data_IF_939827001136
#
_entry.id   IF_939827001136
#
_cell.length_a   1.000
_cell.length_b   1.000
_cell.length_c   1.000
_cell.angle_alpha   90.00
_cell.angle_beta   90.00
_cell.angle_gamma   90.00
#
_symmetry.space_group_name_H-M   'P 1'
#
loop_
_entity.id
_entity.type
_entity.pdbx_description
1 polymer ?
#
# COMPACT_ATOMS: atom_id res chain seq x y z
N UNK A 1 -19.32 -22.81 9.87
CA UNK A 1 -18.15 -22.16 9.22
C UNK A 1 -16.77 -21.57 9.95
N UNK A 2 -17.25 -20.37 11.28
CA UNK A 2 -16.10 -20.21 12.70
C UNK A 2 -15.61 -20.98 12.98
N UNK A 3 -16.31 -22.62 13.34
CA UNK A 3 -15.25 -23.48 14.05
C UNK A 3 -14.28 -24.45 13.44
N UNK A 4 -14.84 -24.38 12.43
CA UNK A 4 -13.77 -24.88 11.12
C UNK A 4 -12.57 -24.40 10.75
N UNK A 5 -12.59 -23.16 10.88
CA UNK A 5 -11.60 -21.96 10.97
C UNK A 5 -10.71 -22.30 11.88
N UNK A 6 -11.08 -22.39 13.19
CA UNK A 6 -9.88 -22.62 14.60
C UNK A 6 -9.40 -24.16 14.45
N UNK A 7 -10.02 -24.75 14.00
CA UNK A 7 -9.23 -26.07 14.26
C UNK A 7 -9.03 -26.41 12.64
N UNK A 8 -8.61 -25.97 12.25
CA UNK A 8 -7.64 -26.33 10.78
C UNK A 8 -6.83 -25.28 10.95
N UNK A 9 -6.27 -24.65 12.18
CA UNK A 9 -5.64 -23.89 11.84
C UNK A 9 -4.64 -22.77 11.12
N UNK A 10 -4.44 -21.35 11.15
CA UNK A 10 -4.19 -20.07 10.24
C UNK A 10 -3.28 -20.53 9.09
N UNK A 11 -2.51 -21.57 9.56
CA UNK A 11 -1.42 -22.15 8.24
C UNK A 11 -2.08 -22.63 7.26
N UNK A 12 -3.02 -22.96 6.99
CA UNK A 12 -3.64 -23.47 5.59
C UNK A 12 -4.32 -22.40 5.02
N UNK A 13 -4.71 -21.42 5.72
CA UNK A 13 -5.35 -20.31 4.95
C UNK A 13 -3.74 -19.36 3.41
N UNK A 14 -2.73 -19.97 3.84
CA UNK A 14 -1.61 -19.13 3.19
C UNK A 14 -1.07 -20.46 2.59
N UNK A 15 -1.81 -21.45 2.50
CA UNK A 15 -1.00 -23.09 1.58
C UNK A 15 -0.55 -22.19 0.16
N UNK A 16 0.70 -23.25 -0.78
CA UNK A 16 1.29 -23.26 -1.42
C UNK A 16 0.15 -22.84 -2.90
N UNK A 17 -1.34 -23.40 -2.72
CA UNK A 17 -1.83 -23.22 -3.52
C UNK A 17 -2.84 -22.01 -3.81
N UNK A 18 -2.63 -21.43 -2.45
CA UNK A 18 -3.58 -19.95 -2.74
C UNK A 18 -2.83 -18.83 -2.96
N UNK A 19 -1.10 -18.92 -2.56
CA UNK A 19 -0.27 -17.56 -2.64
C UNK A 19 -0.81 -16.75 -3.99
N UNK A 20 -1.77 -17.38 -5.02
CA UNK A 20 -2.19 -16.52 -6.26
C UNK A 20 -3.61 -15.94 -5.69
N UNK A 21 -4.29 -16.28 -4.73
CA UNK A 21 -5.55 -15.35 -4.41
C UNK A 21 -5.33 -14.09 -3.49
N UNK A 22 -3.79 -14.27 -3.23
CA UNK A 22 -3.66 -12.79 -1.85
C UNK A 22 -3.03 -11.92 -3.35
N UNK A 23 -3.06 -12.42 -4.41
CA UNK A 23 -2.44 -11.40 -5.43
C UNK A 23 -4.35 -10.31 -5.91
N UNK A 24 -5.24 -11.03 -5.68
CA UNK A 24 -6.73 -10.65 -6.20
C UNK A 24 -7.59 -9.72 -5.48
N UNK A 25 -7.08 -9.64 -3.65
CA UNK A 25 -7.75 -9.30 -2.26
C UNK A 25 -7.44 -8.64 -2.14
N UNK A 26 -5.71 -8.00 -2.29
CA UNK A 26 -4.99 -7.15 -2.11
C UNK A 26 -4.56 -7.45 -0.45
N UNK A 27 -2.87 -7.13 -0.39
CA UNK A 27 -2.58 -6.82 0.83
C UNK A 27 -2.99 -6.11 1.89
N UNK A 28 -3.32 -5.16 1.43
CA UNK A 28 -4.40 -3.95 2.46
C UNK A 28 -5.62 -5.20 3.48
N UNK A 29 -6.54 -5.43 2.42
CA UNK A 29 -7.70 -6.30 2.70
C UNK A 29 -7.41 -7.32 3.65
N UNK A 30 -6.21 -8.33 3.52
CA UNK A 30 -5.94 -8.90 4.44
C UNK A 30 -4.94 -8.46 5.52
N UNK A 31 -4.74 -7.17 5.79
CA UNK A 31 -4.13 -6.93 6.91
C UNK A 31 -5.06 -6.18 7.93
N UNK A 32 -6.46 -5.53 7.21
CA UNK A 32 -7.56 -5.42 7.51
C UNK A 32 -8.28 -6.35 8.55
N UNK A 33 -8.27 -7.71 7.69
CA UNK A 33 -9.10 -8.87 8.45
C UNK A 33 -7.89 -9.23 9.43
N UNK A 34 -6.90 -9.30 9.43
CA UNK A 34 -5.72 -9.34 10.44
C UNK A 34 -5.88 -8.41 12.03
N UNK A 35 -6.03 -7.40 11.53
CA UNK A 35 -6.58 -6.43 12.73
C UNK A 35 -7.82 -6.59 13.46
N UNK A 36 -8.82 -6.98 12.69
CA UNK A 36 -9.94 -7.09 13.27
C UNK A 36 -9.89 -8.18 13.74
N UNK A 37 -9.16 -9.03 13.33
CA UNK A 37 -9.18 -10.29 14.50
C UNK A 37 -8.69 -10.13 15.54
N UNK A 38 -7.19 -9.47 16.03
CA UNK A 38 -6.70 -9.19 16.73
C UNK A 38 -7.26 -8.06 17.50
N UNK A 39 -7.65 -7.30 17.23
CA UNK A 39 -9.18 -6.23 18.15
C UNK A 39 -9.97 -7.33 19.12
N UNK A 40 -10.96 -7.93 18.18
CA UNK A 40 -11.73 -9.15 18.60
C UNK A 40 -11.36 -9.89 19.88
N UNK A 41 -10.00 -10.56 19.36
CA UNK A 41 -9.38 -11.08 20.04
C UNK A 41 -8.90 -10.38 21.57
N UNK A 42 -8.49 -8.95 21.64
CA UNK A 42 -8.21 -8.40 22.59
C UNK A 42 -9.01 -8.11 23.65
N UNK A 43 -10.53 -8.05 22.77
CA UNK A 43 -11.81 -7.71 23.97
C UNK A 43 -11.84 -6.02 23.61
N UNK A 44 -11.01 -5.37 22.33
CA UNK A 44 -10.92 -3.72 22.00
C UNK A 44 -11.83 -3.57 21.27
N UNK A 45 -12.99 -2.44 22.10
CA UNK A 45 -13.92 -2.23 21.30
C UNK A 45 -12.92 -1.68 19.91
N UNK A 46 -13.12 -2.46 18.79
CA UNK A 46 -12.53 -2.03 17.55
C UNK A 46 -13.47 -0.55 17.60
N UNK A 47 -12.99 0.92 17.96
CA UNK A 47 -12.45 1.91 17.19
C UNK A 47 -12.05 1.61 15.76
N UNK A 48 -12.76 1.90 15.12
CA UNK A 48 -12.46 1.86 13.59
C UNK A 48 -11.15 2.57 13.50
N UNK A 49 -10.15 2.52 13.93
CA UNK A 49 -8.97 3.53 13.03
C UNK A 49 -9.13 3.01 11.70
N UNK A 50 -9.30 4.68 11.34
CA UNK A 50 -9.71 4.41 9.96
C UNK A 50 -8.17 4.29 9.50
N UNK A 51 -7.74 3.03 8.93
CA UNK A 51 -6.70 2.92 8.35
C UNK A 51 -6.24 3.76 6.70
N UNK A 52 -5.37 4.64 6.26
CA UNK A 52 -5.24 5.13 4.97
C UNK A 52 -5.04 3.87 3.95
N UNK A 53 -6.00 3.86 3.06
CA UNK A 53 -5.88 3.28 2.28
C UNK A 53 -4.50 3.96 1.03
N UNK A 54 -3.66 2.84 0.94
CA UNK A 54 -2.61 3.36 -0.69
C UNK A 54 -2.67 2.72 -1.39
N UNK A 55 -3.48 3.13 -2.66
CA UNK A 55 -3.52 2.57 -4.26
C UNK A 55 -2.75 3.68 -5.52
N UNK A 56 -1.39 3.16 -5.46
CA UNK A 56 -0.37 3.68 -6.58
C UNK A 56 -0.53 3.11 -8.19
N UNK A 57 -0.87 4.00 -9.16
CA UNK A 57 -0.86 3.00 -10.67
C UNK A 57 0.03 2.85 -10.70
N UNK A 58 1.71 3.12 -9.88
CA UNK A 58 2.71 2.60 -10.61
C UNK A 58 2.96 1.78 -9.32
N UNK A 59 3.07 1.34 -8.43
CA UNK A 59 3.13 0.06 -7.68
C UNK A 59 2.25 -1.34 -6.92
N UNK A 60 3.24 -2.31 -7.29
CA UNK A 60 2.48 -3.61 -7.29
C UNK A 60 2.90 -3.98 -5.79
N UNK A 61 1.90 -3.86 -5.28
CA UNK A 61 1.85 -5.25 -3.84
C UNK A 61 1.70 -6.32 -3.63
N UNK A 62 2.25 -7.40 -3.17
CA UNK A 62 2.40 -8.85 -3.36
C UNK A 62 3.50 -9.38 -4.15
N UNK A 63 3.53 -10.89 -3.74
CA UNK A 63 4.29 -11.51 -4.61
C UNK A 63 3.80 -12.50 -6.23
N UNK A 64 2.32 -11.64 -7.01
CA UNK A 64 2.12 -11.68 -8.23
C UNK A 64 2.90 -11.60 -9.46
N UNK A 65 3.00 -11.57 -10.38
CA UNK A 65 3.60 -11.01 -11.26
C UNK A 65 2.90 -10.07 -11.31
N UNK A 66 3.78 -8.71 -11.72
CA UNK A 66 3.11 -7.58 -12.47
C UNK A 66 2.12 -7.87 -13.52
N UNK A 67 1.01 -7.67 -13.58
CA UNK A 67 -0.02 -7.38 -14.90
C UNK A 67 1.10 -6.77 -15.62
N UNK A 68 1.13 -7.89 -17.13
CA UNK A 68 1.84 -7.23 -17.64
C UNK A 68 0.82 -6.36 -18.50
N UNK A 69 1.38 -5.28 -18.89
CA UNK A 69 0.74 -3.45 -18.97
C UNK A 69 -0.82 -4.14 -20.23
N UNK A 70 -1.53 -4.19 -19.33
CA UNK A 70 -2.98 -3.51 -19.45
C UNK A 70 -4.13 -3.99 -18.57
N UNK A 71 -4.32 -3.31 -17.75
CA UNK A 71 -5.60 -3.59 -16.67
C UNK A 71 -5.94 -2.03 -16.91
N UNK A 72 -6.32 -2.00 -17.43
CA UNK A 72 -7.47 -0.25 -17.19
C UNK A 72 -8.09 -0.57 -18.52
N UNK A 73 -8.25 -0.83 -19.89
CA UNK A 73 -9.21 -0.80 -20.65
C UNK A 73 -10.30 -1.37 -20.33
N UNK A 74 -11.16 -0.17 -19.60
CA UNK A 74 -12.50 0.08 -19.82
C UNK A 74 -13.24 0.55 -20.98
N UNK A 75 -13.56 -0.29 -22.08
CA UNK A 75 -13.62 0.67 -23.45
C UNK A 75 -14.86 0.85 -22.96
N UNK A 76 -15.15 2.39 -22.53
CA UNK A 76 -16.19 3.17 -22.93
C UNK A 76 -16.20 4.04 -23.56
N UNK A 77 -17.11 4.51 -24.75
CA UNK A 77 -17.02 5.02 -25.54
C UNK A 77 -16.75 6.51 -25.57
N UNK A 78 -16.29 6.95 -25.21
CA UNK A 78 -15.84 8.23 -24.33
C UNK A 78 -14.18 8.57 -24.36
N UNK A 79 -13.49 7.83 -25.28
CA UNK A 79 -11.87 7.95 -25.34
C UNK A 79 -11.47 8.51 -26.46
N UNK A 80 -12.55 9.11 -27.38
CA UNK A 80 -11.36 10.15 -28.40
C UNK A 80 -10.89 11.75 -27.86
N UNK A 81 -11.38 12.12 -27.00
CA UNK A 81 -11.24 13.47 -26.23
C UNK A 81 -9.96 13.50 -24.96
N UNK A 82 -9.39 11.88 -24.92
CA UNK A 82 -8.65 11.71 -24.19
C UNK A 82 -7.00 12.02 -24.25
N UNK A 83 -7.29 11.50 -25.75
CA UNK A 83 -5.89 10.69 -26.35
C UNK A 83 -5.06 12.38 -26.63
N UNK A 84 -5.87 13.52 -26.88
CA UNK A 84 -4.92 14.63 -27.09
C UNK A 84 -4.21 15.07 -25.68
N UNK A 85 -4.34 14.61 -24.47
CA UNK A 85 -3.71 14.64 -23.49
C UNK A 85 -2.03 13.42 -23.44
N UNK A 86 -2.59 12.25 -23.88
CA UNK A 86 -1.57 11.39 -23.81
C UNK A 86 -0.47 11.62 -24.34
N UNK A 87 -0.18 12.80 -25.33
CA UNK A 87 1.00 12.91 -26.05
C UNK A 87 2.66 13.71 -24.71
N UNK A 88 2.28 13.76 -23.87
CA UNK A 88 2.69 14.34 -22.97
C UNK A 88 2.87 12.98 -21.76
N UNK A 89 2.44 12.07 -21.66
CA UNK A 89 2.23 11.18 -20.50
C UNK A 89 4.27 10.71 -20.15
N UNK A 90 4.67 10.88 -19.42
CA UNK A 90 6.24 10.48 -19.13
C UNK A 90 5.67 8.92 -18.69
N UNK A 91 6.35 7.92 -19.35
CA UNK A 91 6.37 6.49 -19.07
C UNK A 91 6.67 6.78 -17.94
N UNK A 92 5.60 6.22 -16.87
CA UNK A 92 5.89 5.92 -15.20
C UNK A 92 6.81 4.47 -14.75
N UNK A 93 7.55 4.37 -14.57
CA UNK A 93 8.27 3.24 -14.40
C UNK A 93 7.62 2.35 -13.35
N UNK A 94 7.59 1.40 -13.23
CA UNK A 94 6.65 -0.02 -12.44
C UNK A 94 7.36 -0.48 -11.67
N UNK A 95 7.17 -0.46 -10.07
CA UNK A 95 7.88 -1.41 -9.13
C UNK A 95 6.98 -2.39 -8.08
N UNK A 96 7.72 -3.47 -7.93
CA UNK A 96 6.79 -4.41 -6.93
C UNK A 96 7.57 -4.16 -5.55
N UNK A 97 6.27 -3.82 -5.12
CA UNK A 97 6.72 -3.89 -3.67
C UNK A 97 6.78 -5.40 -3.07
N UNK A 98 7.45 -5.92 -2.50
CA UNK A 98 7.62 -7.26 -1.46
C UNK A 98 8.63 -7.54 -1.18
N UNK A 99 8.55 -8.53 0.07
CA UNK A 99 9.86 -9.57 0.23
C UNK A 99 10.25 -10.13 -0.57
N UNK A 100 11.37 -10.32 -1.31
CA UNK A 100 11.53 -11.50 -2.30
C UNK A 100 12.21 -12.69 -1.34
N UNK A 101 11.76 -13.58 -2.16
CA UNK A 101 12.41 -15.58 -1.69
C UNK A 101 13.88 -15.32 -1.61
N UNK A 102 14.43 -14.64 -2.70
CA UNK A 102 15.97 -14.04 -2.90
C UNK A 102 16.41 -13.61 -1.77
N UNK A 103 15.74 -12.41 -0.95
CA UNK A 103 16.07 -12.06 0.10
C UNK A 103 15.78 -12.57 1.37
N UNK A 104 15.00 -13.12 1.62
CA UNK A 104 13.90 -13.74 2.78
C UNK A 104 13.45 -15.08 2.25
N UNK A 105 14.11 -16.34 1.92
CA UNK A 105 13.70 -17.83 1.62
C UNK A 105 12.74 -18.13 2.29
N UNK A 106 13.02 -18.36 3.57
CA UNK A 106 11.41 -18.66 4.65
C UNK A 106 10.21 -18.13 4.58
N UNK A 107 9.12 -18.47 3.94
CA UNK A 107 7.82 -18.04 3.81
C UNK A 107 7.12 -17.28 4.96
N UNK A 108 7.34 -17.95 6.65
CA UNK A 108 6.93 -18.21 7.34
C UNK A 108 7.45 -16.40 8.13
N UNK A 109 9.17 -16.12 8.23
CA UNK A 109 9.60 -15.48 8.57
C UNK A 109 9.01 -14.34 7.49
N UNK A 110 8.54 -14.26 6.30
CA UNK A 110 8.11 -13.38 5.37
C UNK A 110 6.49 -12.68 5.49
N UNK A 111 6.17 -13.58 5.99
CA UNK A 111 4.29 -13.46 6.51
C UNK A 111 4.46 -12.48 7.98
N UNK A 112 5.64 -12.93 8.58
CA UNK A 112 6.07 -12.59 10.23
C UNK A 112 6.02 -11.25 9.76
N UNK A 113 6.89 -10.67 8.72
CA UNK A 113 7.11 -9.31 8.38
C UNK A 113 6.09 -8.57 7.78
N UNK A 114 5.41 -9.09 6.77
CA UNK A 114 4.00 -8.40 6.56
C UNK A 114 3.30 -8.08 7.49
N UNK A 115 2.79 -9.15 8.56
CA UNK A 115 2.42 -8.88 9.87
C UNK A 115 3.06 -7.46 9.90
N UNK A 116 4.50 -7.56 10.95
CA UNK A 116 4.67 -6.41 11.90
C UNK A 116 4.79 -5.13 10.75
N UNK A 117 4.41 -4.99 9.35
CA UNK A 117 4.37 -4.04 8.41
C UNK A 117 3.02 -3.55 8.52
N UNK A 118 1.99 -4.32 8.50
CA UNK A 118 0.61 -4.70 8.83
C UNK A 118 0.30 -3.60 10.28
N UNK A 119 0.69 -4.17 10.74
CA UNK A 119 0.25 -3.35 12.23
C UNK A 119 1.30 -2.25 12.84
N UNK A 120 2.33 -1.90 11.86
CA UNK A 120 2.70 -0.82 12.23
C UNK A 120 2.33 0.65 12.15
N UNK A 121 1.72 1.32 13.59
CA UNK A 121 1.18 2.62 13.31
C UNK A 121 2.20 3.76 13.44
N UNK A 122 3.28 3.70 13.99
CA UNK A 122 4.61 4.73 13.73
C UNK A 122 5.24 4.49 12.78
N UNK A 123 6.44 5.62 12.97
CA UNK A 123 7.34 6.15 12.29
C UNK A 123 8.79 5.21 12.67
N UNK A 124 8.66 4.88 14.07
CA UNK A 124 9.50 4.27 15.32
C UNK A 124 9.64 2.83 15.01
N UNK A 125 8.07 2.33 14.83
CA UNK A 125 8.20 0.78 14.77
C UNK A 125 8.76 0.44 13.64
N UNK A 126 8.37 1.55 12.60
CA UNK A 126 8.71 1.25 11.14
C UNK A 126 9.99 1.06 10.84
N UNK A 127 10.70 1.98 11.64
CA UNK A 127 12.42 1.95 11.65
C UNK A 127 13.29 0.90 12.34
N UNK A 128 11.92 0.35 13.34
CA UNK A 128 12.72 -0.82 14.00
C UNK A 128 12.43 -2.18 13.34
N UNK A 129 11.76 -1.82 12.46
CA UNK A 129 11.49 -3.29 11.25
C UNK A 129 12.33 -3.49 10.28
N UNK A 130 12.43 -2.07 9.69
CA UNK A 130 13.67 -1.88 8.89
C UNK A 130 15.13 -2.30 9.08
N UNK A 131 15.39 -1.78 10.66
CA UNK A 131 16.75 -2.31 11.54
C UNK A 131 16.47 -3.78 11.63
N UNK A 132 15.53 -4.73 12.02
CA UNK A 132 15.42 -6.01 12.27
C UNK A 132 15.59 -6.72 10.80
N UNK A 133 15.16 -5.98 9.31
CA UNK A 133 15.53 -6.88 8.28
C UNK A 133 17.17 -6.72 7.85
N UNK A 134 17.74 -5.59 7.94
CA UNK A 134 19.31 -4.91 7.59
C UNK A 134 19.86 -5.68 8.37
N UNK A 135 19.71 -6.08 10.34
CA UNK A 135 20.92 -6.55 10.77
C UNK A 135 20.48 -8.31 11.20
N UNK A 136 19.55 -8.66 10.55
CA UNK A 136 19.28 -10.23 10.51
C UNK A 136 19.56 -10.72 8.43
N UNK A 137 19.37 -10.78 7.99
CA UNK A 137 19.47 -10.19 6.19
C UNK A 137 19.97 -9.74 5.21
N UNK A 138 20.82 -8.40 6.19
CA UNK A 138 21.61 -7.75 5.13
C UNK A 138 20.91 -6.77 4.39
N UNK A 139 21.62 -6.05 3.17
CA UNK A 139 21.06 -5.49 2.53
C UNK A 139 20.02 -5.80 1.97
N UNK A 140 18.82 -5.05 1.61
CA UNK A 140 17.82 -5.30 0.63
C UNK A 140 17.54 -4.56 -0.56
N UNK A 141 17.17 -4.67 -1.63
CA UNK A 141 17.07 -4.23 -2.74
C UNK A 141 15.63 -3.68 -2.72
N UNK A 142 15.38 -2.92 -4.43
CA UNK A 142 13.80 -1.14 -4.45
C UNK A 142 12.94 -1.98 -4.25
N UNK A 143 12.72 -3.54 -4.38
CA UNK A 143 11.12 -4.16 -3.84
C UNK A 143 11.03 -3.98 -2.34
N UNK A 144 11.79 -4.15 -1.35
CA UNK A 144 11.85 -4.01 -0.05
C UNK A 144 12.06 -2.44 0.20
N UNK A 145 12.12 -1.88 -0.27
CA UNK A 145 12.46 -0.48 -0.22
C UNK A 145 11.11 0.38 -0.48
N UNK A 146 10.37 -0.28 -1.41
CA UNK A 146 9.15 0.34 -1.62
C UNK A 146 7.78 -0.29 -0.57
N UNK A 147 8.35 -1.32 -0.47
CA UNK A 147 7.37 -1.67 0.57
C UNK A 147 6.84 -1.47 1.96
N UNK A 148 8.45 -0.36 2.57
CA UNK A 148 9.14 0.15 3.72
C UNK A 148 7.99 1.69 3.58
N UNK A 149 8.37 2.51 2.50
CA UNK A 149 7.70 4.10 1.63
C UNK A 149 6.37 3.64 1.80
N UNK A 150 5.54 2.55 1.26
CA UNK A 150 4.30 2.78 1.09
C UNK A 150 3.61 2.26 2.53
N UNK A 151 4.60 1.67 3.29
CA UNK A 151 3.79 1.84 4.70
C UNK A 151 4.24 2.84 5.39
N UNK A 152 5.03 3.73 5.12
CA UNK A 152 5.72 5.43 5.33
C UNK A 152 4.44 5.65 5.13
N UNK A 153 3.81 5.81 4.15
CA UNK A 153 3.04 6.89 2.77
C UNK A 153 1.81 6.70 4.15
N UNK A 154 1.37 5.19 4.25
CA UNK A 154 0.07 4.63 5.05
C UNK A 154 0.34 5.63 6.32
N UNK A 155 1.00 5.48 7.71
CA UNK A 155 1.02 6.03 8.86
C UNK A 155 1.33 7.25 8.46
N UNK A 156 1.80 8.29 7.91
CA UNK A 156 2.26 9.72 7.57
C UNK A 156 0.19 10.19 7.10
N UNK A 157 0.25 9.36 6.35
CA UNK A 157 -1.38 9.57 5.75
C UNK A 157 -2.59 9.98 7.30
N UNK A 158 -2.24 8.56 7.90
CA UNK A 158 -3.05 8.13 9.23
C UNK A 158 -2.98 9.75 9.94
N UNK A 159 -1.56 9.99 10.29
CA UNK A 159 -1.38 10.96 10.98
C UNK A 159 -1.67 12.47 10.66
N UNK A 160 -2.32 12.67 9.67
CA UNK A 160 -2.66 13.93 8.53
C UNK A 160 -4.13 13.72 8.57
N UNK A 161 -4.86 12.82 9.17
CA UNK A 161 -6.15 12.68 9.21
C UNK A 161 -6.73 12.02 6.98
N UNK A 162 -5.84 11.82 6.70
CA UNK A 162 -5.83 11.13 5.18
C UNK A 162 -6.30 9.77 5.28
N UNK A 163 -7.60 9.27 4.85
CA UNK A 163 -7.95 7.98 4.24
C UNK A 163 -7.64 6.98 2.97
N UNK A 164 -7.80 8.19 1.98
CA UNK A 164 -7.35 7.45 1.14
C UNK A 164 -5.70 8.19 0.12
N UNK A 165 -4.62 7.73 -0.16
CA UNK A 165 -4.25 8.16 -1.00
C UNK A 165 -3.48 7.13 -2.43
N UNK A 166 -4.23 8.23 -3.44
CA UNK A 166 -4.12 7.34 -4.65
C UNK A 166 -3.42 8.47 -5.81
N UNK A 167 -2.89 7.87 -6.98
CA UNK A 167 -2.23 7.95 -7.69
C UNK A 167 -2.97 7.80 -9.28
N UNK A 168 -2.88 8.82 -10.34
CA UNK A 168 -3.48 8.77 -11.71
C UNK A 168 -2.94 8.87 -12.00
N UNK A 169 -1.80 8.17 -13.32
CA UNK A 169 -0.69 9.18 -13.99
C UNK A 169 0.29 9.81 -13.21
N UNK A 170 0.00 11.24 -13.24
CA UNK A 170 0.83 12.65 -12.54
C UNK A 170 0.12 13.04 -11.35
N UNK A 171 -1.19 12.58 -11.30
CA UNK A 171 -2.10 13.38 -9.88
C UNK A 171 -1.79 12.52 -8.65
N UNK A 172 -1.64 13.39 -7.55
CA UNK A 172 -1.68 12.87 -6.59
C UNK A 172 -3.10 13.38 -5.84
N UNK A 173 -3.90 12.28 -5.53
CA UNK A 173 -5.43 12.38 -5.17
C UNK A 173 -5.32 11.92 -3.27
N UNK A 174 -5.27 12.79 -2.28
CA UNK A 174 -5.59 12.39 -0.44
C UNK A 174 -6.95 12.90 -0.21
N UNK A 175 -7.58 11.82 0.27
CA UNK A 175 -8.90 11.79 1.11
C UNK A 175 -8.94 12.16 2.40
N UNK A 176 -9.61 13.25 3.01
CA UNK A 176 -9.78 13.42 3.83
C UNK A 176 -10.43 13.01 4.76
N UNK A 177 -10.39 12.56 6.17
CA UNK A 177 -11.88 12.13 6.69
C UNK A 177 -12.18 13.31 7.37
N UNK A 178 -12.84 14.09 6.93
CA UNK A 178 -13.83 15.40 7.89
C UNK A 178 -15.15 15.15 7.50
N UNK A 179 -15.84 13.71 7.47
CA UNK A 179 -16.96 13.55 7.20
C UNK A 179 -17.90 13.88 6.43
N UNK A 180 -17.26 15.05 5.13
CA UNK A 180 -17.93 14.83 3.51
C UNK A 180 -17.22 14.29 3.03
N UNK A 181 -18.45 13.68 2.16
CA UNK A 181 -17.93 13.74 1.11
C UNK A 181 -16.86 14.10 -0.11
N UNK A 182 -16.19 13.24 -0.89
CA UNK A 182 -15.46 14.07 -1.75
C UNK A 182 -14.33 15.37 -1.14
N UNK A 183 -13.71 15.29 0.01
CA UNK A 183 -12.83 16.59 0.29
C UNK A 183 -11.45 15.74 0.02
N UNK A 184 -11.16 16.18 -1.07
CA UNK A 184 -9.79 15.87 -1.54
C UNK A 184 -9.07 17.05 -1.36
N UNK A 185 -7.58 16.41 -0.67
CA UNK A 185 -6.68 17.59 -0.92
C UNK A 185 -6.13 18.29 -2.15
N UNK A 186 -6.48 19.36 -2.11
CA UNK A 186 -6.14 20.80 -3.80
C UNK A 186 -4.71 21.76 -3.17
N UNK A 187 -3.88 22.11 -4.31
CA UNK A 187 -3.16 22.91 -4.55
C UNK A 187 -4.25 24.09 -4.93
N UNK A 188 -4.10 25.30 -4.67
CA UNK A 188 -5.43 25.95 -5.08
C UNK A 188 -6.57 24.91 -5.78
N UNK A 189 -6.83 25.23 -6.77
CA UNK A 189 -8.05 24.51 -7.53
C UNK A 189 -7.68 23.28 -8.46
N UNK A 190 -6.31 22.72 -8.20
CA UNK A 190 -5.86 21.47 -8.98
C UNK A 190 -5.49 20.21 -7.56
N UNK A 191 -5.02 19.20 -8.38
CA UNK A 191 -4.49 18.07 -7.41
C UNK A 191 -2.89 18.65 -7.62
N UNK A 192 -2.40 17.96 -6.79
CA UNK A 192 -0.86 17.69 -6.63
C UNK A 192 -0.45 16.81 -7.74
N UNK A 193 0.94 17.14 -8.35
CA UNK A 193 1.30 16.39 -9.26
C UNK A 193 2.54 15.73 -8.81
N UNK A 194 2.55 14.69 -9.34
CA UNK A 194 4.28 13.60 -9.25
C UNK A 194 5.19 14.05 -10.30
N UNK A 195 6.21 14.79 -10.44
CA UNK A 195 7.41 15.16 -11.54
C UNK A 195 8.15 14.08 -12.23
N UNK A 196 8.83 13.16 -11.02
CA UNK A 196 9.47 12.07 -11.09
C UNK A 196 8.92 10.78 -11.95
N UNK A 197 9.60 10.10 -12.63
CA UNK A 197 9.00 8.88 -13.59
C UNK A 197 9.48 7.85 -12.57
N UNK A 198 10.75 7.65 -11.80
CA UNK A 198 11.61 6.76 -10.71
C UNK A 198 10.35 6.49 -10.09
N UNK A 199 10.04 5.30 -9.63
CA UNK A 199 9.03 5.03 -8.99
C UNK A 199 9.50 4.95 -7.29
N UNK A 200 10.87 4.91 -6.75
CA UNK A 200 11.01 5.17 -5.83
C UNK A 200 11.18 6.43 -5.42
N UNK A 201 11.57 7.45 -5.74
CA UNK A 201 11.83 8.65 -6.05
C UNK A 201 10.04 9.29 -5.39
N UNK A 202 8.98 8.64 -6.85
CA UNK A 202 7.83 9.15 -6.75
C UNK A 202 6.97 8.56 -5.31
N UNK A 203 7.36 7.49 -4.68
CA UNK A 203 6.79 7.60 -3.18
C UNK A 203 7.70 8.39 -2.53
N UNK A 204 8.91 8.90 -2.18
CA UNK A 204 9.27 9.97 -1.64
C UNK A 204 8.60 11.40 -1.58
N UNK A 205 8.29 11.62 -2.72
CA UNK A 205 7.56 12.79 -3.54
C UNK A 205 6.39 13.17 -2.37
N UNK A 206 5.59 11.40 -2.32
CA UNK A 206 4.24 11.90 -1.90
C UNK A 206 4.57 11.84 -0.44
N UNK A 207 5.73 11.15 -0.07
CA UNK A 207 5.59 11.19 1.43
C UNK A 207 6.22 12.64 2.09
N UNK A 208 6.79 13.57 1.17
CA UNK A 208 7.32 15.34 1.35
C UNK A 208 5.72 15.87 1.21
N UNK A 209 5.23 15.56 0.14
CA UNK A 209 3.66 15.98 0.26
C UNK A 209 2.89 15.74 1.70
N UNK A 210 3.01 14.73 1.88
CA UNK A 210 2.13 14.69 3.48
C UNK A 210 2.58 15.09 4.33
N UNK A 211 3.91 15.28 4.43
CA UNK A 211 4.67 16.21 5.66
C UNK A 211 4.64 17.63 5.50
N UNK A 212 4.47 18.15 4.61
CA UNK A 212 3.79 19.52 4.14
C UNK A 212 2.51 19.60 4.55
N UNK A 213 1.59 18.95 4.86
CA UNK A 213 -0.01 18.70 5.04
C UNK A 213 0.08 19.48 6.70
N UNK A 214 -0.76 20.48 7.03
CA UNK A 214 -1.15 20.54 8.17
C UNK A 214 -2.00 19.45 8.91
N UNK A 215 -1.60 19.90 10.12
CA UNK A 215 -2.37 18.73 11.06
C UNK A 215 -4.05 18.77 10.88
N UNK A 216 -4.10 17.31 11.26
CA UNK A 216 -5.97 17.13 11.20
C UNK A 216 -6.35 18.61 12.70
#
# INVERSE_FOLDING_TARGET
ALKDLELRGAGNLLGAEQSGHIVGVGFELYCQLLRQSVARLKGEKAAAAIRASVKLDFVFVGEGAAPAGDAGRHVDGYTALKDAEREHAVEVERIQARIPSSYLSETRLRIDFYRKLAMSDSLAGLKQIEGDLRDRFGKFGDEVKALLLITEIRIRAEQKGIVSVETESSRLKCLRNSGRRDDWVQVGLRFPRLTTPKPLLRLREIISFLNNLPNP
#
